data_IF_511936887192
#
_entry.id   IF_511936887192
#
_cell.length_a   1.000
_cell.length_b   1.000
_cell.length_c   1.000
_cell.angle_alpha   90.00
_cell.angle_beta   90.00
_cell.angle_gamma   90.00
#
_symmetry.space_group_name_H-M   'P 1'
#
loop_
_entity.id
_entity.type
_entity.pdbx_description
1 polymer ?
#
# COMPACT_ATOMS: atom_id res chain seq x y z
N UNK A 1 -17.86 4.14 7.72
CA UNK A 1 -17.99 5.17 8.81
C UNK A 1 -17.63 6.39 7.65
N UNK A 2 -16.96 6.09 7.07
CA UNK A 2 -16.42 7.71 5.44
C UNK A 2 -17.26 7.81 4.78
N UNK A 3 -17.54 6.01 4.19
CA UNK A 3 -18.21 5.72 2.99
C UNK A 3 -17.03 6.14 1.88
N UNK A 4 -15.28 6.38 2.07
CA UNK A 4 -14.61 5.85 1.28
C UNK A 4 -14.04 4.65 1.52
N UNK A 5 -13.78 4.15 0.03
CA UNK A 5 -13.63 2.07 0.30
C UNK A 5 -11.95 2.73 -0.97
N UNK A 6 -11.15 1.90 -0.13
CA UNK A 6 -9.83 1.93 -0.36
C UNK A 6 -9.47 0.31 -0.73
N UNK A 7 -8.88 0.04 -2.10
CA UNK A 7 -8.53 -1.13 -2.02
C UNK A 7 -7.18 -1.03 -3.01
N UNK A 8 -6.26 -2.64 -2.21
CA UNK A 8 -5.01 -2.33 -2.23
C UNK A 8 -4.46 -3.88 -2.97
N UNK A 9 -3.82 -4.19 -4.14
CA UNK A 9 -3.37 -5.41 -4.12
C UNK A 9 -2.03 -5.53 -3.90
N UNK A 10 -1.09 -6.47 -3.38
CA UNK A 10 0.14 -6.45 -3.58
C UNK A 10 0.67 -7.94 -4.03
N UNK A 11 1.27 -7.62 -5.00
CA UNK A 11 2.22 -8.32 -5.86
C UNK A 11 3.53 -8.99 -5.62
N UNK A 12 3.49 -10.84 -5.01
CA UNK A 12 4.61 -10.98 -4.42
C UNK A 12 5.64 -11.68 -5.57
N UNK A 13 6.75 -11.85 -5.72
CA UNK A 13 7.98 -12.65 -6.74
C UNK A 13 7.65 -14.36 -6.97
N UNK A 14 6.32 -14.91 -6.30
CA UNK A 14 6.01 -16.02 -6.24
C UNK A 14 4.99 -15.83 -7.09
N UNK A 15 4.59 -15.03 -7.67
CA UNK A 15 3.68 -14.82 -8.80
C UNK A 15 2.14 -14.47 -8.05
N UNK A 16 1.80 -14.72 -6.62
CA UNK A 16 0.30 -14.57 -5.76
C UNK A 16 0.08 -13.74 -5.69
N UNK A 17 -0.76 -12.55 -5.80
CA UNK A 17 -1.48 -11.23 -5.81
C UNK A 17 -2.39 -11.69 -4.37
N UNK A 18 -2.25 -10.67 -3.21
CA UNK A 18 -3.10 -10.26 -2.15
C UNK A 18 -3.38 -9.32 -2.02
N UNK A 19 -4.89 -8.93 -2.22
CA UNK A 19 -5.86 -7.43 -1.69
C UNK A 19 -5.76 -7.77 -0.15
N UNK A 20 -6.18 -6.21 -0.18
CA UNK A 20 -6.44 -5.70 1.20
C UNK A 20 -7.37 -4.63 0.77
N UNK A 21 -8.16 -4.01 2.08
CA UNK A 21 -9.23 -2.93 1.80
C UNK A 21 -9.32 -2.60 2.97
N UNK A 22 -9.82 -0.73 2.99
CA UNK A 22 -9.57 -0.62 4.38
C UNK A 22 -10.29 -1.19 5.32
N UNK A 23 -10.17 -1.10 6.85
CA UNK A 23 -11.10 -1.53 7.47
C UNK A 23 -10.78 -0.49 8.61
N UNK A 24 -12.15 0.02 8.66
CA UNK A 24 -13.13 1.36 9.44
C UNK A 24 -13.29 0.72 10.87
N UNK A 25 -13.15 1.30 11.83
CA UNK A 25 -13.62 0.81 12.92
C UNK A 25 -14.07 2.53 13.62
N UNK A 26 -14.93 2.47 14.85
CA UNK A 26 -15.14 3.45 15.75
C UNK A 26 -14.32 4.11 16.66
N UNK A 27 -13.11 2.77 17.14
CA UNK A 27 -12.37 2.95 17.67
C UNK A 27 -10.92 3.16 16.53
N UNK A 28 -10.84 4.34 16.64
CA UNK A 28 -10.04 5.32 15.23
C UNK A 28 -8.89 4.34 14.77
N UNK A 29 -8.18 4.43 16.72
CA UNK A 29 -6.79 3.90 16.53
C UNK A 29 -6.56 2.10 15.83
N UNK A 30 -7.84 1.62 15.78
CA UNK A 30 -7.96 0.09 14.95
C UNK A 30 -8.17 0.11 14.11
N UNK A 31 -8.32 1.26 13.15
CA UNK A 31 -9.13 1.44 11.50
C UNK A 31 -7.38 1.01 10.85
N UNK A 32 -7.21 0.83 9.90
CA UNK A 32 -6.54 0.36 9.08
C UNK A 32 -6.79 0.45 7.71
N UNK A 33 -5.10 0.80 7.00
CA UNK A 33 -5.58 1.45 5.87
C UNK A 33 -5.47 0.01 4.61
N UNK A 34 -6.20 -0.05 3.48
CA UNK A 34 -6.21 -0.87 2.53
C UNK A 34 -4.16 -1.60 2.41
N UNK A 35 -3.44 -0.41 2.02
CA UNK A 35 -1.85 -0.63 1.85
C UNK A 35 -1.46 -1.74 2.75
N UNK A 36 -1.73 -1.33 4.06
CA UNK A 36 -1.00 -1.75 4.94
C UNK A 36 -1.66 -3.61 5.64
N UNK A 37 -3.15 -3.63 5.05
CA UNK A 37 -4.16 -4.79 5.33
C UNK A 37 -3.87 -5.92 4.28
N UNK A 38 -3.30 -5.45 3.24
CA UNK A 38 -2.47 -6.32 2.00
C UNK A 38 -1.26 -6.36 2.33
N UNK A 39 -0.34 -5.31 2.89
CA UNK A 39 0.86 -5.97 3.22
C UNK A 39 1.50 -6.63 4.50
N UNK A 40 0.71 -6.30 5.14
CA UNK A 40 0.52 -7.21 6.44
C UNK A 40 0.00 -8.81 6.07
N UNK A 41 -1.29 -9.08 5.56
CA UNK A 41 -1.56 -10.00 4.84
C UNK A 41 -0.28 -10.95 4.19
N UNK A 42 0.14 -10.65 2.93
CA UNK A 42 1.13 -10.95 2.76
C UNK A 42 2.39 -11.60 3.23
N UNK A 43 2.97 -10.48 4.36
CA UNK A 43 4.28 -10.97 5.23
C UNK A 43 3.61 -12.03 5.87
N UNK A 44 2.19 -12.46 6.89
CA UNK A 44 1.63 -12.93 7.49
C UNK A 44 1.34 -14.87 6.74
N UNK A 45 1.18 -14.70 5.45
CA UNK A 45 0.94 -16.10 4.32
C UNK A 45 2.31 -16.34 3.88
N UNK A 46 3.33 -15.35 3.47
CA UNK A 46 4.16 -15.61 2.66
C UNK A 46 5.25 -14.54 3.23
N UNK A 47 6.32 -14.86 4.51
CA UNK A 47 6.85 -14.53 5.18
C UNK A 47 8.45 -14.38 4.66
N UNK A 48 8.32 -15.48 3.90
CA UNK A 48 9.80 -15.38 3.15
C UNK A 48 9.92 -14.54 1.27
N UNK A 49 8.57 -14.28 0.85
CA UNK A 49 8.15 -13.84 -0.31
C UNK A 49 9.02 -12.37 -0.20
N UNK A 50 9.20 -11.73 -2.00
CA UNK A 50 9.79 -10.43 -1.79
C UNK A 50 8.43 -9.59 -2.43
N UNK A 51 8.18 -8.50 -2.41
CA UNK A 51 7.06 -7.68 -2.27
C UNK A 51 7.49 -7.23 -3.58
N UNK A 52 6.61 -7.17 -4.95
CA UNK A 52 7.14 -6.59 -6.15
C UNK A 52 6.90 -5.47 -6.86
N UNK A 53 5.24 -5.25 -5.88
CA UNK A 53 4.63 -4.06 -6.57
C UNK A 53 3.47 -4.14 -5.67
N UNK A 54 2.77 -2.57 -5.69
CA UNK A 54 1.29 -2.56 -5.22
C UNK A 54 0.56 -1.76 -5.77
N UNK A 55 -0.29 -2.10 -5.58
CA UNK A 55 -1.45 -1.20 -6.50
C UNK A 55 -2.60 -0.59 -6.02
N UNK A 56 -3.12 0.60 -5.83
CA UNK A 56 -4.20 1.51 -5.23
C UNK A 56 -4.79 2.06 -5.73
N UNK A 57 -6.26 1.85 -5.07
CA UNK A 57 -7.35 2.40 -5.89
C UNK A 57 -8.59 3.01 -4.86
N UNK A 58 -9.27 4.00 -5.07
CA UNK A 58 -10.17 4.63 -4.62
C UNK A 58 -11.22 4.81 -5.03
N UNK A 59 -12.26 4.78 -4.20
CA UNK A 59 -14.06 4.92 -4.53
C UNK A 59 -14.91 5.69 -3.61
N UNK A 60 -15.57 6.24 -4.07
CA UNK A 60 -16.81 7.55 -3.20
C UNK A 60 -17.89 6.66 -3.29
N UNK A 61 -18.99 7.22 -2.85
CA UNK A 61 -20.26 7.31 -3.58
C UNK A 61 -20.61 6.98 -4.82
N UNK A 62 -19.90 8.32 -5.61
CA UNK A 62 -20.24 8.31 -7.01
C UNK A 62 -19.37 7.18 -7.91
N UNK A 63 -18.64 6.74 -7.16
CA UNK A 63 -17.56 5.09 -7.56
C UNK A 63 -16.03 5.91 -8.00
N UNK A 64 -15.66 4.84 -8.73
CA UNK A 64 -14.20 5.31 -8.88
C UNK A 64 -13.37 6.61 -8.85
N UNK A 65 -12.69 7.11 -8.27
CA UNK A 65 -12.27 8.63 -8.18
C UNK A 65 -11.28 8.86 -10.04
N UNK A 66 -11.53 9.82 -10.25
CA UNK A 66 -10.88 10.06 -11.03
C UNK A 66 -9.36 10.47 -11.20
N UNK A 67 -8.99 10.74 -10.25
CA UNK A 67 -7.52 11.24 -9.69
C UNK A 67 -7.06 10.00 -9.00
N UNK A 68 -5.89 9.63 -9.06
CA UNK A 68 -5.15 8.91 -7.98
C UNK A 68 -5.27 9.29 -6.65
N UNK A 69 -5.26 8.33 -5.70
CA UNK A 69 -4.74 8.78 -4.16
C UNK A 69 -3.35 8.29 -3.62
N UNK A 70 -2.80 8.90 -2.80
CA UNK A 70 -1.33 8.57 -2.43
C UNK A 70 -2.02 7.75 -0.97
N UNK A 71 -1.00 6.90 -0.72
CA UNK A 71 -0.65 6.17 0.02
C UNK A 71 -0.41 7.05 1.63
N UNK A 72 -1.08 7.22 2.77
CA UNK A 72 -0.82 7.61 3.90
C UNK A 72 0.37 7.73 4.38
N UNK A 73 1.33 8.88 5.29
CA UNK A 73 2.33 8.59 5.76
C UNK A 73 2.22 7.26 6.30
N UNK A 74 1.80 6.52 7.44
CA UNK A 74 1.74 5.58 7.94
C UNK A 74 2.07 4.60 6.59
N UNK A 75 1.44 4.14 6.26
CA UNK A 75 1.19 3.34 4.90
C UNK A 75 2.87 3.67 4.17
N UNK A 76 3.17 4.44 3.68
CA UNK A 76 4.51 5.06 3.20
C UNK A 76 5.71 4.25 4.19
N UNK A 77 5.63 4.36 5.92
CA UNK A 77 6.36 4.01 6.43
C UNK A 77 6.37 2.62 6.22
N UNK A 78 5.61 1.81 6.53
CA UNK A 78 5.45 0.26 6.20
C UNK A 78 5.76 -0.50 4.83
N UNK A 79 5.95 0.61 4.01
CA UNK A 79 6.23 0.27 2.45
C UNK A 79 7.82 0.49 2.47
N UNK A 80 7.95 1.68 3.04
CA UNK A 80 9.61 1.32 3.78
C UNK A 80 10.28 0.34 4.35
N UNK A 81 9.79 -0.09 4.87
CA UNK A 81 10.01 -1.52 5.77
C UNK A 81 10.00 -2.74 4.17
N UNK A 82 8.90 -2.85 4.05
CA UNK A 82 8.31 -3.78 3.12
C UNK A 82 9.39 -4.00 2.06
N UNK A 83 9.96 -2.91 1.36
CA UNK A 83 11.07 -2.77 0.32
C UNK A 83 12.32 -3.36 1.00
N UNK A 84 12.61 -2.87 2.32
CA UNK A 84 13.77 -2.55 2.82
C UNK A 84 13.62 -4.62 3.17
N UNK A 85 13.03 -4.74 3.39
CA UNK A 85 13.12 -6.63 3.36
C UNK A 85 13.29 -7.36 2.65
N UNK A 86 12.39 -6.98 0.97
CA UNK A 86 12.60 -7.61 0.46
C UNK A 86 13.29 -7.30 -0.75
N UNK A 87 14.43 -6.26 -0.24
CA UNK A 87 15.74 -6.22 -1.26
C UNK A 87 15.89 -5.84 -2.25
N UNK A 88 14.39 -5.23 -2.94
CA UNK A 88 13.97 -5.00 -4.44
C UNK A 88 13.14 -3.35 -4.14
N UNK A 89 13.31 -2.50 -5.23
CA UNK A 89 11.86 -1.51 -5.26
C UNK A 89 11.18 -2.12 -5.23
N UNK A 90 10.11 -1.40 -4.70
CA UNK A 90 9.13 -2.26 -5.20
C UNK A 90 8.24 -0.66 -5.62
N UNK A 91 7.63 -1.30 -7.27
CA UNK A 91 6.82 -0.75 -7.97
C UNK A 91 5.43 0.12 -7.22
N UNK A 92 5.14 1.17 -7.24
CA UNK A 92 3.86 1.62 -6.72
C UNK A 92 2.61 2.20 -7.69
N UNK A 93 1.98 1.23 -8.29
CA UNK A 93 0.73 1.64 -8.93
C UNK A 93 -0.37 2.47 -8.47
N UNK A 94 -0.96 4.13 -8.43
CA UNK A 94 -1.91 4.97 -7.80
C UNK A 94 -2.62 4.61 -8.91
N UNK A 95 -3.62 4.30 -8.92
CA UNK A 95 -4.77 3.81 -10.08
C UNK A 95 -5.96 5.02 -10.01
N UNK A 96 -6.57 5.68 -10.92
CA UNK A 96 -7.51 6.89 -10.92
C UNK A 96 -8.03 6.25 -12.14
N UNK A 97 -9.25 6.51 -12.51
CA UNK A 97 -10.44 6.73 -13.56
C UNK A 97 -9.56 7.28 -14.73
N UNK A 98 -9.10 8.60 -14.82
CA UNK A 98 -8.73 9.23 -15.65
C UNK A 98 -7.01 8.93 -16.00
N UNK A 99 -6.43 8.88 -14.81
CA UNK A 99 -4.46 8.92 -14.35
C UNK A 99 -4.06 7.59 -13.60
N UNK A 100 -3.10 6.69 -14.41
CA UNK A 100 -2.47 5.78 -13.18
C UNK A 100 -0.97 6.75 -12.74
N UNK A 101 -0.58 6.78 -11.88
CA UNK A 101 0.55 7.69 -11.12
C UNK A 101 1.70 6.37 -11.40
N UNK A 102 2.60 5.99 -11.65
CA UNK A 102 3.98 5.05 -12.37
C UNK A 102 4.91 5.46 -10.95
N UNK A 103 5.39 4.69 -9.76
CA UNK A 103 6.06 5.97 -8.90
C UNK A 103 6.69 4.30 -9.06
N UNK A 104 8.06 4.57 -9.21
CA UNK A 104 9.23 3.51 -9.00
C UNK A 104 9.69 3.50 -7.59
N UNK A 105 9.37 2.95 -6.90
CA UNK A 105 9.93 3.13 -5.52
C UNK A 105 9.79 4.12 -4.76
N UNK A 106 9.89 3.26 -3.55
CA UNK A 106 8.88 4.27 -2.32
C UNK A 106 9.87 5.30 -2.08
N UNK A 107 11.38 5.61 -2.42
CA UNK A 107 12.04 7.15 -2.18
C UNK A 107 11.21 7.82 -2.53
N UNK A 108 10.56 8.10 -4.00
CA UNK A 108 10.12 8.98 -4.67
C UNK A 108 8.50 9.58 -3.81
N UNK A 109 8.37 8.57 -2.70
CA UNK A 109 7.23 9.17 -1.77
C UNK A 109 7.20 9.06 -0.56
N UNK A 110 8.99 8.99 -0.37
CA UNK A 110 9.50 9.11 1.45
C UNK A 110 10.35 9.18 1.35
N UNK A 111 11.06 10.49 0.73
CA UNK A 111 12.87 10.49 0.26
C UNK A 111 13.71 10.46 1.73
N UNK A 112 12.87 11.15 2.50
CA UNK A 112 13.83 11.40 3.96
C UNK A 112 13.21 9.82 5.25
N UNK A 113 13.40 8.95 4.87
CA UNK A 113 13.07 7.96 5.95
C UNK A 113 13.32 7.95 7.51
N UNK A 114 12.65 7.07 8.33
CA UNK A 114 12.79 6.26 9.19
C UNK A 114 12.95 4.65 9.20
N UNK A 115 14.35 3.87 9.44
CA UNK A 115 14.11 2.59 9.48
C UNK A 115 15.34 2.35 10.20
N UNK A 116 15.82 1.50 10.73
CA UNK A 116 16.08 0.37 11.20
C UNK A 116 17.98 0.88 11.61
N UNK A 117 18.17 1.15 10.45
CA UNK A 117 19.84 1.90 10.48
C UNK A 117 20.23 3.32 11.21
N UNK A 118 18.87 4.18 11.58
CA UNK A 118 18.88 4.98 12.81
C UNK A 118 18.52 4.03 14.39
N UNK A 119 18.19 3.19 14.47
CA UNK A 119 18.38 2.56 15.70
C UNK A 119 19.70 2.32 15.99
#
# INVERSE_FOLDING_TARGET
YSRFNVGAAVRLDNGVTIPGCNQENAAFGVTICAERSALFAAGAQYPHAKVEAIAIAARNADGLLDEPISPCGTCRQAMVETAKRSGMKMHILLYGRKYIYVVDGIAELLPLTFCDEQL
#
